data_IF_035478957298
#
_entry.id   IF_035478957298
#
_cell.length_a   1.000
_cell.length_b   1.000
_cell.length_c   1.000
_cell.angle_alpha   90.00
_cell.angle_beta   90.00
_cell.angle_gamma   90.00
#
_symmetry.space_group_name_H-M   'P 1'
#
loop_
_entity.id
_entity.type
_entity.pdbx_description
1 polymer ?
#
# COMPACT_ATOMS: atom_id res chain seq x y z
N UNK A 1 3.44 16.75 33.59
CA UNK A 1 3.17 17.71 32.78
C UNK A 1 1.57 17.59 31.97
N UNK A 2 0.28 18.47 31.64
CA UNK A 2 -0.85 17.48 31.19
C UNK A 2 -0.44 18.75 29.62
N UNK A 3 -0.41 17.43 28.61
CA UNK A 3 0.05 17.73 27.13
C UNK A 3 -1.08 18.85 26.82
N UNK A 4 -1.06 20.16 26.37
CA UNK A 4 -1.99 20.82 25.46
C UNK A 4 -2.81 20.04 24.33
N UNK A 5 -3.95 20.18 24.33
CA UNK A 5 -4.53 19.25 23.12
C UNK A 5 -5.23 20.16 22.51
N UNK A 6 -4.64 19.92 21.15
CA UNK A 6 -4.60 21.30 19.76
C UNK A 6 -6.36 20.37 19.40
N UNK A 7 -7.05 21.87 19.72
CA UNK A 7 -8.53 21.11 19.40
C UNK A 7 -8.58 21.60 17.48
N UNK A 8 -9.11 20.85 16.85
CA UNK A 8 -9.08 21.33 15.34
C UNK A 8 -10.48 21.39 15.23
N UNK A 9 -10.66 22.13 14.15
CA UNK A 9 -12.05 22.67 13.65
C UNK A 9 -13.11 21.44 13.38
N UNK A 10 -14.44 22.12 14.09
CA UNK A 10 -15.25 21.28 13.98
C UNK A 10 -15.47 20.46 12.23
N UNK A 11 -15.72 21.74 11.61
CA UNK A 11 -16.14 21.57 9.99
C UNK A 11 -14.75 20.30 9.63
N UNK A 12 -13.49 20.84 9.95
CA UNK A 12 -12.76 19.47 9.63
C UNK A 12 -12.28 18.36 10.08
N UNK A 13 -13.17 18.24 11.32
CA UNK A 13 -13.56 16.84 11.70
C UNK A 13 -14.81 16.05 10.87
N UNK A 14 -15.41 16.93 10.73
CA UNK A 14 -16.95 16.50 9.89
C UNK A 14 -16.38 16.28 8.89
N UNK A 15 -15.56 16.89 7.93
CA UNK A 15 -15.47 16.65 6.77
C UNK A 15 -13.97 15.23 6.52
N UNK A 16 -13.13 15.08 7.67
CA UNK A 16 -12.40 13.97 7.56
C UNK A 16 -12.89 12.73 7.69
N UNK A 17 -14.02 12.87 9.19
CA UNK A 17 -14.81 11.11 9.42
C UNK A 17 -15.94 11.18 8.00
N UNK A 18 -16.53 11.68 7.46
CA UNK A 18 -17.36 11.83 6.45
C UNK A 18 -16.76 10.76 5.20
N UNK A 19 -16.02 11.66 4.98
CA UNK A 19 -14.60 11.21 3.99
C UNK A 19 -14.31 9.69 3.84
N UNK A 20 -13.79 9.49 5.14
CA UNK A 20 -13.68 8.11 5.38
C UNK A 20 -14.56 7.07 5.81
N UNK A 21 -15.55 7.19 6.03
CA UNK A 21 -16.82 6.25 5.83
C UNK A 21 -17.40 6.13 4.20
N UNK A 22 -17.47 7.14 3.30
CA UNK A 22 -18.15 7.47 2.36
C UNK A 22 -16.98 7.37 1.37
N UNK A 23 -15.66 7.19 1.48
CA UNK A 23 -14.76 6.85 0.32
C UNK A 23 -13.54 5.63 0.91
N UNK A 24 -13.29 5.58 -0.15
CA UNK A 24 -11.88 4.08 0.01
C UNK A 24 -10.35 5.13 0.11
N UNK A 25 -10.56 5.87 1.17
CA UNK A 25 -8.95 6.43 1.34
C UNK A 25 -8.31 5.85 2.87
N UNK A 26 -7.05 6.25 2.99
CA UNK A 26 -6.31 5.85 4.08
C UNK A 26 -6.58 7.02 5.17
N UNK A 27 -6.54 6.46 6.45
CA UNK A 27 -5.93 6.98 7.37
C UNK A 27 -5.19 8.06 7.08
N UNK A 28 -3.97 7.39 6.55
CA UNK A 28 -2.51 8.76 6.60
C UNK A 28 -3.11 9.07 5.61
N UNK A 29 -3.49 9.34 4.37
CA UNK A 29 -3.82 10.06 3.52
C UNK A 29 -4.95 11.40 3.91
N UNK A 30 -5.71 11.19 4.81
CA UNK A 30 -7.09 12.08 5.42
C UNK A 30 -5.44 13.01 6.26
N UNK A 31 -4.73 11.67 7.51
CA UNK A 31 -3.77 12.82 7.68
C UNK A 31 -3.21 14.09 6.94
N UNK A 32 -2.30 13.29 6.11
CA UNK A 32 -1.78 14.62 5.13
C UNK A 32 -2.56 15.59 4.61
N UNK A 33 -4.01 15.15 4.22
CA UNK A 33 -4.77 16.04 3.67
C UNK A 33 -5.40 17.17 4.89
N UNK A 34 -5.94 16.75 5.65
CA UNK A 34 -6.50 17.49 7.01
C UNK A 34 -5.61 17.53 8.14
N UNK A 35 -4.56 17.40 8.16
CA UNK A 35 -3.33 17.69 9.12
C UNK A 35 -3.50 17.09 10.83
N UNK A 36 -4.38 16.38 10.78
CA UNK A 36 -4.51 15.52 12.35
C UNK A 36 -2.88 14.38 12.40
N UNK A 37 -2.88 14.26 13.72
CA UNK A 37 -1.79 13.34 14.32
C UNK A 37 -2.70 12.08 14.55
N UNK A 38 -3.34 11.74 15.38
CA UNK A 38 -3.91 10.81 15.71
C UNK A 38 -4.77 10.00 14.85
N UNK A 39 -4.60 8.86 15.07
CA UNK A 39 -5.86 7.69 14.62
C UNK A 39 -6.78 7.32 15.57
N UNK A 40 -6.73 7.72 16.43
CA UNK A 40 -7.67 7.71 17.18
C UNK A 40 -8.79 8.88 17.51
N UNK A 41 -7.92 9.92 16.74
CA UNK A 41 -8.94 11.22 16.74
C UNK A 41 -10.15 10.91 15.97
N UNK A 42 -9.45 10.11 14.72
CA UNK A 42 -10.30 10.15 13.42
C UNK A 42 -11.99 9.24 14.03
N UNK A 43 -11.30 7.95 14.54
CA UNK A 43 -11.94 6.94 15.62
C UNK A 43 -13.29 8.17 16.02
N UNK A 44 -12.58 8.79 17.46
CA UNK A 44 -13.39 9.51 18.02
C UNK A 44 -14.22 10.57 16.82
N UNK A 45 -13.90 11.14 16.39
CA UNK A 45 -15.15 12.04 15.53
C UNK A 45 -16.12 10.90 14.59
N UNK A 46 -15.66 10.09 13.85
CA UNK A 46 -16.74 9.21 13.51
C UNK A 46 -17.60 8.82 14.95
N UNK A 47 -17.42 8.31 15.84
CA UNK A 47 -17.93 8.15 16.87
C UNK A 47 -18.59 9.05 17.23
N UNK A 48 -18.09 10.19 17.63
CA UNK A 48 -18.84 12.27 18.07
C UNK A 48 -19.98 12.39 16.87
N UNK A 49 -19.81 11.77 15.42
CA UNK A 49 -21.12 12.06 14.77
C UNK A 49 -21.85 11.00 14.09
N UNK A 50 -21.81 9.94 15.24
CA UNK A 50 -22.50 9.07 14.60
C UNK A 50 -22.58 8.26 13.58
N UNK A 51 -21.21 8.31 12.85
CA UNK A 51 -21.46 8.35 11.32
C UNK A 51 -21.19 6.35 11.04
N UNK A 52 -22.24 5.93 10.67
CA UNK A 52 -22.14 4.76 10.44
C UNK A 52 -20.68 4.10 9.90
N UNK A 53 -20.20 3.42 10.93
CA UNK A 53 -18.73 2.19 10.24
C UNK A 53 -19.32 0.94 9.99
N UNK A 54 -19.91 0.90 8.58
CA UNK A 54 -21.02 -0.72 7.97
C UNK A 54 -19.88 -2.18 8.88
N UNK A 55 -18.89 -1.79 8.75
CA UNK A 55 -17.34 -2.87 9.41
C UNK A 55 -16.39 -2.37 9.72
N UNK A 56 -16.23 -1.65 11.54
CA UNK A 56 -15.20 -1.48 12.09
C UNK A 56 -13.71 -2.53 11.84
N UNK A 57 -13.99 -3.75 11.95
CA UNK A 57 -12.92 -4.65 11.31
C UNK A 57 -12.19 -4.74 9.98
N UNK A 58 -13.56 -4.95 8.98
CA UNK A 58 -13.17 -4.43 7.77
C UNK A 58 -12.45 -3.58 7.33
N UNK A 59 -12.90 -2.13 8.30
CA UNK A 59 -11.65 -0.84 7.79
C UNK A 59 -10.56 -0.96 8.17
N UNK A 60 -10.43 -2.17 8.85
CA UNK A 60 -8.71 -2.33 10.20
C UNK A 60 -8.39 -2.79 8.66
N UNK A 61 -8.85 -3.82 9.02
CA UNK A 61 -8.07 -4.86 7.75
C UNK A 61 -8.10 -4.67 6.36
N UNK A 62 -8.44 -3.30 5.68
CA UNK A 62 -8.55 -2.50 4.75
C UNK A 62 -7.47 -1.35 4.63
N UNK A 63 -7.22 -0.67 6.07
CA UNK A 63 -6.44 -0.24 6.18
C UNK A 63 -4.68 -0.84 6.09
N UNK A 64 -4.67 -1.90 6.80
CA UNK A 64 -3.38 -2.59 7.00
C UNK A 64 -2.86 -3.20 5.43
N UNK A 65 -4.26 -3.57 4.54
CA UNK A 65 -4.17 -3.94 3.29
C UNK A 65 -3.93 -2.78 2.76
N UNK A 66 -3.54 -1.48 2.66
CA UNK A 66 -3.51 -0.10 2.11
C UNK A 66 -1.96 0.32 2.29
N UNK A 67 -1.31 -0.18 3.67
CA UNK A 67 -0.88 0.15 4.00
C UNK A 67 0.71 -0.80 3.54
N UNK A 68 0.11 -1.83 3.26
CA UNK A 68 0.88 -3.14 2.82
C UNK A 68 1.18 -2.72 1.33
N UNK A 69 0.14 -1.82 0.10
CA UNK A 69 0.35 -1.60 -1.07
C UNK A 69 1.78 -0.44 -1.04
N UNK A 70 1.99 0.72 0.03
CA UNK A 70 3.63 0.65 -0.24
C UNK A 70 4.17 -0.12 -0.30
N UNK A 71 4.55 -0.75 -1.58
CA UNK A 71 5.76 -0.98 -1.87
C UNK A 71 6.83 -1.09 -1.01
N UNK A 72 7.43 -1.63 0.13
CA UNK A 72 8.73 -1.96 0.43
C UNK A 72 9.89 -1.50 -0.35
N UNK A 73 11.07 -0.72 -0.36
CA UNK A 73 11.65 -0.27 -1.33
C UNK A 73 12.80 -1.95 -1.51
N UNK A 74 12.63 -2.41 -0.56
CA UNK A 74 12.83 -4.08 -0.50
C UNK A 74 12.10 -4.67 -1.63
N UNK A 75 11.00 -5.06 -1.47
CA UNK A 75 10.00 -5.56 -2.70
C UNK A 75 10.24 -5.26 -4.23
N UNK A 76 10.75 -3.84 -4.38
CA UNK A 76 11.02 -3.18 -5.59
C UNK A 76 11.91 -3.80 -6.13
N UNK A 77 13.03 -3.63 -5.39
CA UNK A 77 14.57 -4.36 -5.58
C UNK A 77 14.26 -5.99 -5.94
N UNK A 78 13.67 -6.46 -5.22
CA UNK A 78 13.76 -7.73 -5.43
C UNK A 78 12.74 -7.89 -6.39
N UNK A 79 11.55 -7.11 -7.15
CA UNK A 79 10.75 -7.36 -8.45
C UNK A 79 11.99 -7.51 -9.21
N UNK A 80 12.59 -6.40 -9.35
CA UNK A 80 13.82 -5.71 -10.57
C UNK A 80 14.52 -7.16 -10.73
N UNK A 81 15.50 -7.32 -9.27
CA UNK A 81 16.08 -8.70 -9.09
C UNK A 81 15.56 -9.82 -10.04
N UNK A 82 14.08 -10.27 -9.69
CA UNK A 82 13.44 -11.70 -10.43
C UNK A 82 13.38 -11.32 -11.96
N UNK A 83 13.02 -9.52 -12.19
CA UNK A 83 12.86 -9.48 -13.92
C UNK A 83 14.31 -9.56 -14.50
N UNK A 84 15.77 -9.20 -13.65
CA UNK A 84 16.85 -9.46 -14.71
C UNK A 84 17.21 -11.10 -14.41
N UNK A 85 17.31 -11.64 -13.43
CA UNK A 85 17.38 -13.29 -13.73
C UNK A 85 16.41 -13.67 -14.18
N UNK A 86 15.35 -13.63 -14.75
CA UNK A 86 14.22 -13.95 -15.65
C UNK A 86 14.98 -13.86 -17.00
N UNK A 87 15.50 -12.56 -17.04
CA UNK A 87 16.71 -12.44 -18.54
C UNK A 87 17.27 -13.48 -19.01
N UNK A 88 17.93 -12.92 -17.65
CA UNK A 88 19.38 -14.21 -17.80
C UNK A 88 19.04 -15.71 -18.32
N UNK A 89 18.05 -15.55 -17.99
CA UNK A 89 17.85 -17.45 -17.61
C UNK A 89 17.63 -17.74 -19.34
N UNK A 90 16.73 -16.66 -19.93
CA UNK A 90 16.05 -16.93 -21.31
C UNK A 90 17.52 -16.74 -21.94
N UNK A 91 18.16 -15.90 -21.99
CA UNK A 91 19.51 -16.35 -22.67
C UNK A 91 20.15 -17.33 -22.82
N UNK A 92 20.87 -17.61 -21.43
CA UNK A 92 21.28 -19.20 -21.71
C UNK A 92 20.70 -19.98 -21.90
N UNK A 93 19.26 -20.19 -21.88
CA UNK A 93 18.00 -21.21 -22.87
C UNK A 93 17.99 -21.31 -23.95
N UNK A 94 18.54 -20.21 -24.66
CA UNK A 94 18.90 -19.61 -26.15
C UNK A 94 20.12 -20.05 -26.48
N UNK A 95 21.20 -19.85 -25.86
CA UNK A 95 22.41 -20.40 -25.82
C UNK A 95 22.58 -21.50 -25.76
N UNK A 96 22.08 -22.69 -25.14
CA UNK A 96 21.97 -24.18 -24.66
C UNK A 96 21.17 -24.32 -26.12
N UNK A 97 20.30 -24.01 -26.59
CA UNK A 97 19.24 -24.76 -27.68
C UNK A 97 20.25 -24.09 -28.75
N UNK A 98 20.86 -23.21 -29.35
CA UNK A 98 22.12 -23.08 -30.34
C UNK A 98 23.35 -23.82 -30.18
N UNK A 99 23.70 -23.84 -29.21
CA UNK A 99 24.81 -25.09 -28.95
C UNK A 99 24.31 -26.48 -29.24
N UNK A 100 23.47 -26.61 -29.08
CA UNK A 100 23.07 -28.12 -28.95
C UNK A 100 22.48 -28.19 -30.87
N UNK A 101 21.89 -27.60 -31.29
CA UNK A 101 21.75 -27.42 -32.66
C UNK A 101 23.26 -27.43 -33.85
N UNK A 102 23.99 -26.84 -33.22
CA UNK A 102 25.66 -26.47 -33.74
C UNK A 102 26.38 -28.13 -33.53
N UNK A 103 26.08 -28.34 -32.80
CA UNK A 103 26.67 -30.50 -32.27
C UNK A 103 26.06 -31.27 -33.25
N UNK A 104 24.51 -31.05 -33.71
CA UNK A 104 23.65 -31.60 -34.32
C UNK A 104 24.28 -31.94 -35.96
N UNK A 105 24.36 -30.27 -36.36
CA UNK A 105 25.20 -30.11 -37.57
C UNK A 105 26.45 -31.17 -38.00
N UNK A 106 27.18 -30.44 -37.27
CA UNK A 106 28.92 -31.12 -36.82
C UNK A 106 28.63 -32.75 -36.93
N UNK A 107 27.67 -33.69 -36.41
CA UNK A 107 27.42 -35.06 -36.28
C UNK A 107 26.96 -35.52 -37.42
N UNK A 108 26.45 -34.93 -38.47
CA UNK A 108 26.03 -35.17 -39.35
C UNK A 108 26.94 -35.33 -41.02
#
# INVERSE_FOLDING_TARGET
MKRKRKKYPEELAIKAATEYVTTDVTIRDLQNKYGFKGVGTLYGWIKKYDLDIADEEAIKIRNIMLEEKEKSPREDKLEKEIETLKKQLEQEKIKVKAYKKMIEIAER
#
